data_IF_727323834802
#
_entry.id   IF_727323834802
#
_cell.length_a   1.000
_cell.length_b   1.000
_cell.length_c   1.000
_cell.angle_alpha   90.00
_cell.angle_beta   90.00
_cell.angle_gamma   90.00
#
_symmetry.space_group_name_H-M   'P 1'
#
loop_
_entity.id
_entity.type
_entity.pdbx_description
1 polymer ?
#
# COMPACT_ATOMS: atom_id res chain seq x y z
N UNK A 1 -5.93 -8.33 -20.71
CA UNK A 1 -6.64 -8.20 -19.33
C UNK A 1 -6.40 -8.47 -17.97
N UNK A 2 -5.51 -9.65 -17.42
CA UNK A 2 -5.17 -9.53 -16.15
C UNK A 2 -4.45 -8.54 -15.62
N UNK A 3 -3.39 -7.99 -16.30
CA UNK A 3 -2.03 -7.29 -15.55
C UNK A 3 -3.35 -5.36 -15.27
N UNK A 4 -4.23 -5.15 -16.35
CA UNK A 4 -4.49 -3.93 -16.35
C UNK A 4 -5.90 -3.58 -15.18
N UNK A 5 -6.05 -4.85 -14.46
CA UNK A 5 -7.26 -4.84 -13.73
C UNK A 5 -6.41 -5.12 -12.04
N UNK A 6 -5.06 -5.66 -12.26
CA UNK A 6 -4.47 -5.68 -10.97
C UNK A 6 -3.89 -4.15 -10.72
N UNK A 7 -3.03 -3.26 -11.83
CA UNK A 7 -2.30 -2.64 -11.37
C UNK A 7 -3.63 -1.31 -10.69
N UNK A 8 -4.98 -1.48 -11.75
CA UNK A 8 -5.73 -0.12 -10.96
C UNK A 8 -6.30 -0.76 -9.42
N UNK A 9 -6.48 -2.09 -8.88
CA UNK A 9 -6.34 -2.39 -7.97
C UNK A 9 -4.99 -1.60 -7.03
N UNK A 10 -3.88 -2.26 -7.56
CA UNK A 10 -2.73 -1.93 -6.78
C UNK A 10 -2.84 -0.21 -6.56
N UNK A 11 -3.01 0.54 -7.66
CA UNK A 11 -2.79 2.34 -7.69
C UNK A 11 -4.03 2.67 -6.25
N UNK A 12 -5.28 1.93 -6.38
CA UNK A 12 -6.62 2.53 -5.46
C UNK A 12 -6.41 1.89 -4.46
N UNK A 13 -5.53 0.93 -3.83
CA UNK A 13 -5.60 0.27 -2.45
C UNK A 13 -4.19 1.15 -1.98
N UNK A 14 -3.02 1.77 -2.52
CA UNK A 14 -1.82 2.67 -2.87
C UNK A 14 -2.76 4.30 -2.31
N UNK A 15 -3.35 4.85 -3.25
CA UNK A 15 -3.65 5.70 -3.00
C UNK A 15 -5.39 5.90 -1.84
N UNK A 16 -5.86 4.75 -1.21
CA UNK A 16 -6.11 3.99 -0.26
C UNK A 16 -5.65 4.78 1.30
N UNK A 17 -4.60 4.02 1.29
CA UNK A 17 -3.53 4.38 2.37
C UNK A 17 -3.30 5.42 2.60
N UNK A 18 -2.78 6.19 1.53
CA UNK A 18 -2.16 7.33 1.32
C UNK A 18 -2.82 8.78 1.87
N UNK A 19 -4.64 8.25 1.62
CA UNK A 19 -5.42 8.75 2.49
C UNK A 19 -5.88 8.88 3.63
N UNK A 20 -5.97 7.45 4.01
CA UNK A 20 -6.21 7.29 5.38
C UNK A 20 -4.78 7.78 6.18
N UNK A 21 -3.54 7.52 5.72
CA UNK A 21 -2.37 8.48 6.66
C UNK A 21 -2.81 9.68 6.52
N UNK A 22 -3.07 10.42 5.90
CA UNK A 22 -3.30 11.97 5.62
C UNK A 22 -4.41 12.06 6.68
N UNK A 23 -5.54 11.60 6.96
CA UNK A 23 -6.97 11.80 7.28
C UNK A 23 -6.85 10.74 9.00
N UNK A 24 -5.51 10.80 9.09
CA UNK A 24 -5.53 9.99 10.74
C UNK A 24 -6.04 9.09 11.22
N UNK A 25 -6.16 8.19 9.95
CA UNK A 25 -7.45 7.06 10.23
C UNK A 25 -6.17 6.07 11.47
N UNK A 26 -6.88 5.07 12.03
CA UNK A 26 -5.95 3.98 12.79
C UNK A 26 -4.73 3.57 11.96
N UNK A 27 -3.69 3.86 12.14
CA UNK A 27 -2.43 3.20 11.98
C UNK A 27 -2.43 1.23 11.22
N UNK A 28 -2.94 0.81 11.91
CA UNK A 28 -3.07 -0.61 10.78
C UNK A 28 -4.22 -0.87 10.50
N UNK A 29 -5.09 0.12 10.16
CA UNK A 29 -5.85 0.09 8.96
C UNK A 29 -5.07 0.71 7.37
N UNK A 30 -4.04 1.66 8.01
CA UNK A 30 -3.41 2.06 7.11
C UNK A 30 -2.38 1.33 6.87
N UNK A 31 -1.40 0.79 7.27
CA UNK A 31 -1.11 -0.66 7.33
C UNK A 31 -1.42 -1.63 6.42
N UNK A 32 -3.14 -2.44 6.69
CA UNK A 32 -3.50 -2.75 5.93
C UNK A 32 -3.60 -2.63 4.38
N UNK A 33 -3.98 -1.62 4.18
CA UNK A 33 -4.06 -0.89 2.79
C UNK A 33 -2.56 -0.83 1.73
N UNK A 34 -1.69 -1.40 2.81
CA UNK A 34 -0.18 -1.40 1.52
C UNK A 34 0.01 -2.14 1.85
N UNK A 35 0.03 -3.16 2.52
CA UNK A 35 0.21 -4.74 2.90
C UNK A 35 -0.57 -5.21 1.89
N UNK A 36 -2.03 -5.48 1.33
CA UNK A 36 -3.35 -5.52 0.68
C UNK A 36 -2.50 -4.89 -0.69
N UNK A 37 -2.26 -3.77 -1.18
CA UNK A 37 -1.56 -3.57 -2.22
C UNK A 37 -0.14 -4.13 -3.11
N UNK A 38 0.50 -5.03 -2.06
CA UNK A 38 1.71 -6.02 -1.89
C UNK A 38 1.42 -6.91 -2.52
N UNK A 39 0.61 -7.70 -1.73
CA UNK A 39 -0.26 -9.06 -1.91
C UNK A 39 -1.17 -9.33 -3.29
N UNK A 40 -1.99 -8.46 -4.14
CA UNK A 40 -2.18 -7.78 -4.97
C UNK A 40 -1.03 -8.20 -5.77
N UNK A 41 0.02 -7.21 -5.98
CA UNK A 41 1.17 -6.96 -6.56
C UNK A 41 2.13 -8.60 -6.72
N UNK A 42 2.21 -8.90 -5.89
CA UNK A 42 2.95 -10.31 -5.87
C UNK A 42 1.91 -11.36 -6.70
N UNK A 43 0.17 -11.65 -6.14
CA UNK A 43 -0.23 -12.24 -6.97
C UNK A 43 -0.34 -11.95 -8.51
N UNK A 44 0.03 -10.87 -8.84
CA UNK A 44 0.34 -10.18 -10.57
C UNK A 44 1.81 -10.59 -10.95
N UNK A 45 2.24 -10.90 -10.53
CA UNK A 45 4.09 -10.71 -10.53
C UNK A 45 4.20 -9.46 -10.68
N UNK A 46 4.14 -8.65 -10.13
CA UNK A 46 4.12 -7.09 -10.09
C UNK A 46 4.80 -6.57 -8.98
N UNK A 47 5.56 -7.42 -7.88
CA UNK A 47 6.11 -7.23 -7.08
C UNK A 47 7.24 -6.26 -7.15
N UNK A 48 8.07 -6.25 -7.67
CA UNK A 48 9.03 -5.94 -7.92
C UNK A 48 9.27 -4.16 -8.07
N UNK A 49 7.82 -4.09 -8.67
CA UNK A 49 8.01 -2.55 -8.91
C UNK A 49 6.59 -2.09 -7.98
N UNK A 50 5.78 -2.73 -6.77
CA UNK A 50 5.41 -2.30 -6.07
C UNK A 50 6.15 -2.04 -4.79
N UNK A 51 6.76 -3.05 -4.23
CA UNK A 51 7.62 -3.18 -3.20
C UNK A 51 7.64 -1.92 -2.55
N UNK A 52 9.17 -1.17 -3.56
CA UNK A 52 9.91 -0.12 -2.95
C UNK A 52 9.02 0.97 -2.49
N UNK A 53 7.90 0.69 -3.02
CA UNK A 53 6.55 2.31 -2.80
C UNK A 53 6.20 1.68 -1.29
N UNK A 54 6.13 0.91 -1.35
CA UNK A 54 4.90 0.26 -0.21
C UNK A 54 6.26 0.13 1.40
N UNK A 55 7.06 -0.14 1.39
CA UNK A 55 8.38 -0.21 2.32
C UNK A 55 8.06 1.03 2.93
N UNK A 56 9.00 1.76 1.85
CA UNK A 56 8.95 3.31 2.05
C UNK A 56 7.75 3.73 3.31
N UNK A 57 6.09 3.67 2.42
CA UNK A 57 5.07 4.32 3.49
C UNK A 57 4.94 3.56 4.82
N UNK A 58 5.74 1.53 4.64
CA UNK A 58 5.26 1.30 6.16
C UNK A 58 6.13 1.76 7.13
N UNK A 59 7.88 1.73 6.22
CA UNK A 59 8.60 2.44 7.32
C UNK A 59 8.54 4.44 7.72
N UNK A 60 7.32 5.09 6.75
CA UNK A 60 6.85 6.26 7.28
C UNK A 60 5.64 5.83 8.06
N UNK A 61 5.27 5.06 8.45
CA UNK A 61 4.05 4.77 8.90
C UNK A 61 4.62 4.73 10.49
N UNK A 62 5.74 3.79 10.49
CA UNK A 62 6.04 3.23 11.48
C UNK A 62 6.96 4.20 12.31
N UNK A 63 7.62 5.21 11.85
CA UNK A 63 7.86 6.64 12.23
C UNK A 63 7.13 7.72 12.93
N UNK A 64 5.86 7.48 12.55
CA UNK A 64 4.59 8.15 12.72
C UNK A 64 3.80 7.90 13.92
N UNK A 65 3.73 6.17 14.33
CA UNK A 65 3.19 5.61 15.32
C UNK A 65 4.02 5.96 16.40
N UNK A 66 5.73 5.87 16.45
CA UNK A 66 6.56 6.01 17.47
C UNK A 66 6.62 7.59 18.01
N UNK A 67 6.57 8.23 17.58
CA UNK A 67 6.66 9.96 17.98
C UNK A 67 5.66 10.33 18.63
#
# INVERSE_FOLDING_TARGET
MKGEGARARIQKLLVTGDNRLKQGVDPARVRESFEEALAVAREAGLEESVRPLVEVRLADLDRLDRS
#
